data_IF_474543355386
#
_entry.id   IF_474543355386
#
_cell.length_a   1.000
_cell.length_b   1.000
_cell.length_c   1.000
_cell.angle_alpha   90.00
_cell.angle_beta   90.00
_cell.angle_gamma   90.00
#
_symmetry.space_group_name_H-M   'P 1'
#
loop_
_entity.id
_entity.type
_entity.pdbx_description
1 polymer ?
#
# COMPACT_ATOMS: atom_id res chain seq x y z
N UNK A 1 3.40 16.39 1.58
CA UNK A 1 4.22 15.05 1.36
C UNK A 1 3.38 14.36 3.21
N UNK A 2 2.29 13.60 3.52
CA UNK A 2 1.79 12.79 4.14
C UNK A 2 2.54 11.54 4.17
N UNK A 3 2.34 11.05 6.25
CA UNK A 3 2.82 9.13 6.12
C UNK A 3 1.62 8.91 6.96
N UNK A 4 0.94 7.70 6.82
CA UNK A 4 0.00 7.26 7.73
C UNK A 4 0.76 6.01 8.22
N UNK A 5 0.03 5.55 9.22
CA UNK A 5 0.70 3.88 10.35
C UNK A 5 -0.54 2.94 9.98
N UNK A 6 -0.51 1.82 9.45
CA UNK A 6 -1.67 1.16 9.61
C UNK A 6 -1.09 -0.30 9.96
N UNK A 7 -2.02 -1.43 10.15
CA UNK A 7 -1.61 -2.54 10.75
C UNK A 7 -2.77 -3.24 9.94
N UNK A 8 -2.65 -4.31 8.51
CA UNK A 8 -3.38 -4.83 8.12
C UNK A 8 -3.24 -6.33 8.06
N UNK A 9 -3.93 -6.99 8.01
CA UNK A 9 -3.43 -8.48 8.53
C UNK A 9 -2.50 -8.94 9.56
N UNK A 10 -2.09 -7.81 10.71
CA UNK A 10 -1.06 -8.32 11.18
C UNK A 10 0.25 -7.78 10.67
N UNK A 11 0.19 -7.34 9.72
CA UNK A 11 1.70 -6.75 9.09
C UNK A 11 1.51 -5.39 9.07
N UNK A 12 2.54 -4.45 9.81
CA UNK A 12 2.59 -3.05 10.03
C UNK A 12 3.32 -2.69 8.69
N UNK A 13 2.65 -1.61 8.29
CA UNK A 13 3.32 -1.11 7.08
C UNK A 13 3.23 0.76 7.17
N UNK A 14 4.10 1.34 6.68
CA UNK A 14 4.18 2.96 6.50
C UNK A 14 3.60 3.10 5.36
N UNK A 15 2.43 4.32 4.71
CA UNK A 15 2.17 4.19 4.10
C UNK A 15 2.62 6.11 3.74
N UNK A 16 3.45 6.05 2.47
CA UNK A 16 3.90 7.89 1.94
C UNK A 16 2.93 8.00 0.98
N UNK A 17 2.60 9.21 1.12
CA UNK A 17 1.81 9.52 0.03
C UNK A 17 1.84 11.32 -0.17
N UNK A 18 2.35 11.58 -1.53
CA UNK A 18 2.56 12.80 -2.09
C UNK A 18 1.86 13.26 -3.07
N UNK A 19 0.48 13.70 -2.68
CA UNK A 19 0.04 14.53 -4.08
C UNK A 19 0.52 15.21 -5.14
N UNK A 20 0.05 15.61 -6.51
CA UNK A 20 0.27 16.08 -7.47
C UNK A 20 2.05 15.91 -7.98
N UNK A 21 2.94 15.08 -7.14
CA UNK A 21 3.98 14.92 -7.76
C UNK A 21 4.05 15.14 -9.37
N UNK A 22 5.54 15.81 -8.86
CA UNK A 22 5.91 16.37 -10.21
C UNK A 22 4.46 17.55 -11.29
N UNK A 23 3.90 17.74 -10.45
CA UNK A 23 2.79 18.62 -10.71
C UNK A 23 1.98 17.87 -11.61
N UNK A 24 1.67 16.13 -11.81
CA UNK A 24 0.54 15.75 -13.03
C UNK A 24 0.56 14.60 -12.68
N UNK A 25 1.17 13.44 -11.12
CA UNK A 25 0.35 12.10 -10.81
C UNK A 25 0.01 12.29 -9.10
N UNK A 26 -0.61 11.38 -8.56
CA UNK A 26 -0.43 11.55 -7.33
C UNK A 26 0.32 10.67 -7.16
N UNK A 27 1.23 10.18 -6.27
CA UNK A 27 2.64 9.43 -5.47
C UNK A 27 2.03 8.93 -4.19
N UNK A 28 2.37 7.40 -4.31
CA UNK A 28 2.11 6.68 -3.40
C UNK A 28 2.83 5.90 -2.74
N UNK A 29 3.63 5.47 -1.46
CA UNK A 29 4.74 4.41 -1.41
C UNK A 29 4.15 3.53 -0.29
N UNK A 30 4.40 2.12 -0.12
CA UNK A 30 3.84 1.59 0.75
C UNK A 30 5.44 0.41 1.28
N UNK A 31 5.77 0.56 2.44
CA UNK A 31 6.91 -0.18 3.59
C UNK A 31 6.60 -0.73 4.02
N UNK A 32 6.12 -2.27 4.35
CA UNK A 32 6.41 -2.79 5.61
C UNK A 32 7.54 -3.06 6.66
N UNK A 33 7.15 -3.37 7.66
CA UNK A 33 8.07 -3.79 8.51
C UNK A 33 8.35 -4.56 8.61
N UNK A 34 10.18 -4.90 8.57
CA UNK A 34 11.05 -5.95 8.10
C UNK A 34 10.54 -6.62 6.80
N UNK A 35 10.16 -5.88 5.63
CA UNK A 35 10.05 -6.11 4.50
C UNK A 35 9.22 -7.41 4.03
N UNK A 36 8.29 -7.73 4.81
CA UNK A 36 7.06 -8.22 5.16
C UNK A 36 6.64 -8.47 3.74
N UNK A 37 6.44 -9.65 2.52
CA UNK A 37 5.44 -9.53 1.49
C UNK A 37 4.25 -9.15 1.93
N UNK A 38 3.62 -8.32 1.38
CA UNK A 38 2.19 -7.90 0.39
C UNK A 38 1.30 -8.86 -0.49
N UNK A 39 0.08 -8.49 -1.16
CA UNK A 39 -0.19 -9.02 -2.18
C UNK A 39 0.08 -8.06 -3.77
N UNK A 40 0.34 -6.75 -3.52
CA UNK A 40 1.36 -6.36 -4.11
C UNK A 40 2.57 -5.63 -4.22
N UNK A 41 3.53 -6.37 -3.47
CA UNK A 41 4.80 -6.52 -3.46
C UNK A 41 5.50 -7.49 -2.98
N UNK A 42 6.39 -8.02 -3.40
CA UNK A 42 7.44 -9.32 -2.54
C UNK A 42 8.19 -9.21 -1.90
N UNK A 43 9.00 -7.85 -2.04
CA UNK A 43 10.23 -6.92 -1.09
C UNK A 43 9.40 -6.31 0.31
N UNK A 44 8.30 -6.16 0.23
CA UNK A 44 7.60 -5.47 1.42
C UNK A 44 7.51 -3.53 0.90
N UNK A 45 8.08 -3.53 -0.35
CA UNK A 45 7.90 -2.14 -0.70
C UNK A 45 7.38 -1.84 -2.17
N UNK A 46 6.55 -0.55 -2.43
CA UNK A 46 6.17 -0.40 -3.92
C UNK A 46 5.66 0.80 -3.65
N UNK A 47 6.67 1.52 -5.12
CA UNK A 47 5.95 2.72 -5.05
C UNK A 47 4.95 3.10 -6.41
N UNK A 48 3.81 3.36 -6.13
CA UNK A 48 2.90 3.65 -7.00
C UNK A 48 2.58 4.92 -7.84
N UNK A 49 2.02 5.48 -8.89
CA UNK A 49 1.31 6.53 -9.03
C UNK A 49 0.03 6.00 -9.65
N UNK A 50 -0.83 7.17 -9.45
CA UNK A 50 -2.30 7.49 -9.37
C UNK A 50 -2.65 8.59 -10.03
N UNK A 51 -3.83 8.62 -10.66
CA UNK A 51 -4.07 9.74 -11.16
C UNK A 51 -4.45 10.72 -10.09
N UNK A 52 -4.05 12.12 -10.37
CA UNK A 52 -4.71 13.48 -9.04
C UNK A 52 -6.16 13.09 -9.08
N UNK A 53 -6.67 12.89 -7.33
CA UNK A 53 -7.55 13.01 -6.91
C UNK A 53 -8.72 11.61 -6.39
N UNK A 54 -7.44 10.73 -7.05
CA UNK A 54 -7.88 8.88 -6.67
C UNK A 54 -7.90 8.81 -5.37
N UNK A 55 -7.19 9.29 -4.36
CA UNK A 55 -6.65 8.71 -3.64
C UNK A 55 -7.92 9.61 -2.22
N UNK A 56 -8.34 10.84 -2.68
CA UNK A 56 -9.51 11.35 -2.31
C UNK A 56 -10.78 11.14 -2.29
N UNK A 57 -10.67 10.43 -3.36
CA UNK A 57 -12.07 9.84 -3.76
C UNK A 57 -12.49 8.09 -3.10
N UNK A 58 -11.23 7.70 -2.61
CA UNK A 58 -11.12 6.91 -1.27
C UNK A 58 -11.03 6.54 -0.19
N UNK A 59 -11.53 8.31 0.31
CA UNK A 59 -11.46 8.60 1.54
C UNK A 59 -10.05 8.99 2.43
N UNK A 60 -8.59 8.88 1.52
CA UNK A 60 -7.62 8.93 2.09
C UNK A 60 -6.89 7.88 1.44
N UNK A 61 -5.91 8.39 1.94
CA UNK A 61 -4.75 7.40 1.58
C UNK A 61 -4.62 5.91 2.27
N UNK A 62 -4.90 6.19 3.62
CA UNK A 62 -4.89 4.54 4.47
C UNK A 62 -6.21 3.73 3.64
N UNK A 63 -7.11 4.68 3.38
CA UNK A 63 -8.28 3.79 2.95
C UNK A 63 -8.17 3.28 1.30
N UNK A 64 -7.62 4.12 0.60
CA UNK A 64 -6.68 3.57 -0.57
C UNK A 64 -6.06 2.40 -0.46
N UNK A 65 -5.19 2.50 0.01
CA UNK A 65 -4.11 1.50 0.23
C UNK A 65 -4.54 0.17 1.17
N UNK A 66 -5.64 -0.07 1.99
CA UNK A 66 -6.65 -0.84 2.53
C UNK A 66 -7.55 -1.26 1.31
N UNK A 67 -7.84 -0.83 0.68
CA UNK A 67 -8.84 -0.89 -0.89
C UNK A 67 -7.63 -2.34 -1.93
N UNK A 68 -6.76 -1.46 -2.35
CA UNK A 68 -6.30 -2.23 -3.30
C UNK A 68 -5.49 -3.19 -2.58
N UNK A 69 -5.31 -3.10 -1.62
CA UNK A 69 -4.30 -4.63 -0.78
C UNK A 69 -5.30 -5.51 -0.90
N UNK A 70 -7.27 -5.27 -0.16
CA UNK A 70 -8.01 -6.25 -0.35
C UNK A 70 -8.38 -6.83 -1.63
N UNK A 71 -8.14 -5.85 -2.65
CA UNK A 71 -8.52 -6.15 -3.87
C UNK A 71 -7.36 -7.11 -4.76
N UNK A 72 -6.09 -7.25 -4.48
CA UNK A 72 -5.60 -7.54 -4.89
C UNK A 72 -5.35 -9.02 -4.33
N UNK A 73 -5.18 -8.94 -2.62
CA UNK A 73 -5.37 -10.26 -2.16
C UNK A 73 -6.86 -11.09 -2.78
N UNK A 74 -7.51 -10.79 -2.60
CA UNK A 74 -8.60 -11.63 -3.84
C UNK A 74 -8.26 -12.27 -4.55
N UNK A 75 -7.82 -10.98 -5.71
CA UNK A 75 -7.39 -11.45 -7.17
C UNK A 75 -6.17 -12.43 -6.93
N UNK A 76 -5.41 -12.18 -6.14
CA UNK A 76 -4.38 -13.44 -6.45
C UNK A 76 -4.22 -14.66 -5.37
N UNK A 77 -5.57 -14.72 -4.36
CA UNK A 77 -5.87 -15.88 -3.65
C UNK A 77 -4.55 -15.55 -2.65
N UNK A 78 -4.09 -14.54 -1.75
CA UNK A 78 -3.10 -14.21 -1.03
C UNK A 78 -3.58 -14.19 0.49
N UNK A 79 -3.30 -14.77 1.16
CA UNK A 79 -3.98 -14.95 2.50
C UNK A 79 -3.25 -14.65 4.06
N UNK A 80 -2.06 -14.37 3.63
CA UNK A 80 -1.13 -13.79 4.52
C UNK A 80 0.09 -13.79 4.07
N UNK A 81 1.06 -13.27 5.05
CA UNK A 81 2.18 -13.17 5.17
C UNK A 81 2.74 -14.72 5.52
N UNK A 82 2.62 -15.21 4.37
CA UNK A 82 3.29 -16.98 5.26
C UNK A 82 4.24 -16.85 6.13
N UNK A 83 4.55 -17.44 6.77
CA UNK A 83 6.08 -17.55 7.56
C UNK A 83 6.48 -18.68 6.77
N UNK A 84 7.24 -18.34 6.02
CA UNK A 84 8.07 -18.99 5.26
C UNK A 84 9.22 -19.64 6.58
N UNK A 85 8.61 -20.82 7.44
CA UNK A 85 9.64 -21.33 8.30
C UNK A 85 10.36 -22.61 7.00
N UNK A 86 11.47 -21.32 7.47
CA UNK A 86 13.02 -22.19 7.01
C UNK A 86 13.81 -22.11 7.94
#
# INVERSE_FOLDING_TARGET
METHKITWRGVELIITFTPEKFGLVDHIEIETKGRAPLPVTETGYRSHFIPVGTVAEYGGAAEFITAWLEHEASRTGWNGAQLSLF
#
